data_IF_201641059396
#
_entry.id   IF_201641059396
#
_cell.length_a   1.000
_cell.length_b   1.000
_cell.length_c   1.000
_cell.angle_alpha   90.00
_cell.angle_beta   90.00
_cell.angle_gamma   90.00
#
_symmetry.space_group_name_H-M   'P 1'
#
loop_
_entity.id
_entity.type
_entity.pdbx_description
1 polymer ?
#
# COMPACT_ATOMS: atom_id res chain seq x y z
N UNK A 1 42.97 -3.20 8.42
CA UNK A 1 41.90 -1.85 8.06
C UNK A 1 40.52 -1.93 8.73
N UNK A 2 39.92 -1.27 9.32
CA UNK A 2 38.42 -1.03 9.59
C UNK A 2 37.78 -0.99 8.31
N UNK A 3 36.72 -1.62 8.11
CA UNK A 3 36.00 -1.06 6.54
C UNK A 3 35.29 0.25 6.99
N UNK A 4 35.21 1.03 6.41
CA UNK A 4 34.35 2.32 5.94
C UNK A 4 33.27 2.34 5.40
N UNK A 5 31.84 1.94 6.09
CA UNK A 5 30.58 2.09 5.69
C UNK A 5 29.91 3.33 4.84
N UNK A 6 29.02 3.09 3.81
CA UNK A 6 28.59 4.28 3.39
C UNK A 6 28.41 5.01 4.07
N UNK A 7 27.39 4.62 5.07
CA UNK A 7 26.14 5.25 5.63
C UNK A 7 26.21 4.50 7.04
N UNK A 8 26.40 5.61 7.94
CA UNK A 8 25.88 5.30 9.64
C UNK A 8 25.26 6.04 10.04
N UNK A 9 23.83 5.68 10.29
CA UNK A 9 22.96 6.71 11.06
C UNK A 9 23.44 6.18 12.85
N UNK A 10 23.70 7.26 13.61
CA UNK A 10 24.27 7.12 14.92
C UNK A 10 23.46 7.70 15.97
N UNK A 11 24.23 7.42 17.14
CA UNK A 11 22.85 8.18 18.45
C UNK A 11 20.98 8.17 18.78
N UNK A 12 21.03 6.51 17.99
CA UNK A 12 19.06 6.34 17.35
C UNK A 12 18.58 5.46 18.62
N UNK A 13 17.60 5.72 18.81
CA UNK A 13 16.66 4.70 19.38
C UNK A 13 16.19 4.12 18.16
N UNK A 14 16.45 2.55 18.42
CA UNK A 14 16.71 1.56 16.91
C UNK A 14 15.00 0.73 17.27
N UNK A 15 14.00 1.11 16.84
CA UNK A 15 13.31 -0.04 16.52
C UNK A 15 13.24 -1.05 15.47
N UNK A 16 13.17 -2.20 15.74
CA UNK A 16 14.35 -3.16 14.76
C UNK A 16 13.15 -3.80 13.50
N UNK A 17 12.10 -3.76 14.61
CA UNK A 17 10.72 -5.03 13.91
C UNK A 17 11.25 -6.27 13.22
N UNK A 18 12.72 -6.60 13.77
CA UNK A 18 12.80 -8.23 13.82
C UNK A 18 11.97 -9.22 14.70
N UNK A 19 12.24 -10.50 14.31
CA UNK A 19 11.55 -11.37 15.00
C UNK A 19 11.41 -11.42 16.26
N UNK A 20 12.51 -10.68 17.50
CA UNK A 20 12.18 -10.37 19.15
C UNK A 20 11.69 -9.10 19.22
N UNK A 21 11.35 -7.92 18.13
CA UNK A 21 10.84 -6.62 18.55
C UNK A 21 11.85 -6.34 19.17
N UNK A 22 13.04 -6.10 19.13
CA UNK A 22 14.16 -5.42 19.86
C UNK A 22 14.36 -3.82 19.47
N UNK A 23 14.48 -3.24 20.49
CA UNK A 23 14.79 -2.07 20.65
C UNK A 23 16.02 -1.88 20.90
N UNK A 24 16.95 -0.97 20.48
CA UNK A 24 18.57 -1.01 20.51
C UNK A 24 18.77 0.38 20.68
N UNK A 25 19.45 1.12 21.11
CA UNK A 25 20.09 2.31 21.29
C UNK A 25 21.59 2.17 20.84
N UNK A 26 21.82 3.02 19.63
CA UNK A 26 22.95 2.95 19.02
C UNK A 26 22.89 3.44 17.88
N UNK A 27 23.59 2.37 16.67
CA UNK A 27 24.01 2.70 15.23
C UNK A 27 23.35 1.73 14.40
N UNK A 28 23.12 2.34 13.31
CA UNK A 28 22.48 1.67 12.30
C UNK A 28 24.14 1.54 11.15
N UNK A 29 24.62 0.53 10.79
CA UNK A 29 26.00 0.86 9.55
C UNK A 29 24.74 0.05 8.35
N UNK A 30 24.85 0.71 7.05
CA UNK A 30 24.53 1.26 5.68
C UNK A 30 25.68 0.65 4.79
N UNK A 31 25.55 0.14 3.80
CA UNK A 31 26.62 -0.28 2.60
C UNK A 31 25.70 -0.84 1.07
N UNK A 32 25.82 -0.20 0.46
CA UNK A 32 25.25 -0.41 -1.04
C UNK A 32 23.30 -0.54 -0.91
N UNK A 33 23.08 0.25 0.09
CA UNK A 33 21.71 0.40 0.46
C UNK A 33 21.25 -1.05 1.30
N UNK A 34 21.84 -1.28 1.83
CA UNK A 34 21.56 -2.46 2.60
C UNK A 34 22.24 -2.15 4.42
N UNK A 35 21.30 -3.15 4.87
CA UNK A 35 21.73 -2.39 6.20
C UNK A 35 22.81 -3.94 6.47
N UNK A 36 24.11 -3.19 6.97
CA UNK A 36 25.21 -4.33 7.12
C UNK A 36 25.11 -4.65 8.68
N UNK A 37 25.09 -3.53 9.58
CA UNK A 37 24.91 -3.75 10.96
C UNK A 37 24.11 -3.23 11.94
N UNK A 38 23.83 -3.39 12.75
CA UNK A 38 23.13 -2.71 14.26
C UNK A 38 23.77 -2.79 15.43
N UNK A 39 24.17 -1.95 15.75
CA UNK A 39 24.73 -1.76 16.78
C UNK A 39 24.76 -0.93 17.98
N UNK A 40 25.39 -1.08 19.57
CA UNK A 40 25.61 -0.40 20.69
C UNK A 40 26.71 0.49 20.48
N UNK A 41 27.08 1.67 21.28
CA UNK A 41 28.46 2.34 21.84
C UNK A 41 28.81 2.68 20.68
N UNK A 42 30.22 2.46 20.33
CA UNK A 42 30.85 3.52 19.74
C UNK A 42 30.00 3.03 17.73
N UNK A 43 29.84 3.74 17.05
CA UNK A 43 29.65 3.94 16.04
C UNK A 43 30.71 3.58 14.69
N UNK A 44 30.98 2.83 13.92
CA UNK A 44 32.03 2.65 13.24
C UNK A 44 32.30 3.76 12.36
N UNK A 45 33.43 3.58 11.52
CA UNK A 45 33.72 4.82 10.50
C UNK A 45 32.91 4.65 9.34
N UNK A 46 32.30 5.78 8.29
CA UNK A 46 31.60 5.89 7.47
C UNK A 46 31.72 7.06 7.00
N UNK A 47 31.45 6.92 5.31
CA UNK A 47 31.05 8.07 4.33
C UNK A 47 30.44 9.40 5.17
N UNK A 48 29.37 8.77 5.03
CA UNK A 48 28.00 9.68 5.39
C UNK A 48 27.88 9.29 6.70
N UNK A 49 27.20 10.61 7.73
CA UNK A 49 26.88 9.74 8.82
C UNK A 49 25.41 10.70 9.31
N UNK A 50 24.27 10.69 9.74
CA UNK A 50 23.41 11.19 10.67
C UNK A 50 23.30 10.92 11.46
N UNK A 51 23.68 12.12 12.35
CA UNK A 51 23.05 12.11 13.84
C UNK A 51 21.85 11.84 14.38
N UNK A 52 21.20 11.28 14.44
CA UNK A 52 19.80 10.74 15.19
C UNK A 52 19.13 11.86 16.78
N UNK A 53 20.31 11.87 17.56
CA UNK A 53 20.16 13.15 18.29
C UNK A 53 19.41 12.31 19.47
N UNK A 54 19.33 11.19 19.57
CA UNK A 54 18.45 10.40 20.62
C UNK A 54 16.93 9.90 20.27
N UNK A 55 17.03 10.52 18.51
CA UNK A 55 15.42 10.22 18.18
C UNK A 55 15.07 8.95 17.69
N UNK A 56 14.22 8.29 17.54
CA UNK A 56 13.65 6.75 17.08
C UNK A 56 14.00 7.25 15.87
N UNK A 57 14.75 5.52 15.22
CA UNK A 57 14.60 5.07 13.81
C UNK A 57 13.99 3.93 13.97
N UNK A 58 12.90 3.54 12.87
CA UNK A 58 12.37 2.63 12.73
C UNK A 58 12.26 2.03 10.92
N UNK A 59 11.65 0.67 10.50
CA UNK A 59 11.78 0.80 8.83
C UNK A 59 10.88 1.33 8.70
N UNK A 60 11.06 1.75 7.41
CA UNK A 60 9.68 2.56 6.64
C UNK A 60 8.45 2.12 6.72
N UNK A 61 7.80 2.92 6.34
CA UNK A 61 6.26 2.13 6.61
C UNK A 61 5.68 1.58 5.44
N UNK A 62 5.17 0.94 4.78
CA UNK A 62 4.34 0.03 3.95
C UNK A 62 3.33 0.48 3.76
N UNK A 63 2.14 1.09 2.12
CA UNK A 63 1.20 1.38 2.30
C UNK A 63 0.41 0.24 1.62
N UNK A 64 0.23 -1.10 1.49
CA UNK A 64 -0.10 -2.14 1.11
C UNK A 64 -1.49 -1.88 0.04
N UNK A 65 -1.84 -1.14 -0.30
CA UNK A 65 -3.38 -0.28 -0.90
C UNK A 65 -3.33 1.07 -1.16
N UNK A 66 -2.80 2.12 -2.78
CA UNK A 66 -3.04 3.35 -2.27
C UNK A 66 -3.66 3.46 -4.19
N UNK A 67 -4.63 4.47 -4.22
CA UNK A 67 -5.01 4.90 -5.49
C UNK A 67 -3.72 6.35 -5.38
N UNK A 68 -2.56 6.39 -6.28
CA UNK A 68 -2.22 7.96 -6.72
C UNK A 68 -3.19 9.00 -7.18
N UNK A 69 -4.05 8.19 -8.14
CA UNK A 69 -4.84 8.85 -9.18
C UNK A 69 -5.36 9.96 -8.95
N UNK A 70 -6.36 9.54 -8.32
CA UNK A 70 -7.11 10.66 -7.32
C UNK A 70 -7.07 11.81 -6.45
N UNK A 71 -5.32 11.91 -6.33
CA UNK A 71 -4.55 12.91 -5.55
C UNK A 71 -5.29 14.57 -5.93
N UNK A 72 -5.33 14.77 -7.28
CA UNK A 72 -6.12 16.24 -8.28
C UNK A 72 -7.65 16.12 -7.48
N UNK A 73 -7.96 14.77 -6.88
CA UNK A 73 -9.59 15.07 -6.59
C UNK A 73 -9.99 15.38 -5.29
N UNK A 74 -8.53 16.06 -4.44
CA UNK A 74 -8.53 15.62 -3.00
C UNK A 74 -9.51 17.36 -2.54
N UNK A 75 -10.72 17.51 -1.94
CA UNK A 75 -11.37 18.40 -1.25
C UNK A 75 -12.39 18.62 -2.38
N UNK A 76 -12.06 17.81 -3.07
CA UNK A 76 -14.10 17.69 -4.39
C UNK A 76 -15.24 17.38 -4.15
N UNK A 77 -14.94 16.77 -2.63
CA UNK A 77 -16.15 16.44 -1.92
C UNK A 77 -16.09 16.51 -0.21
N UNK A 78 -17.57 16.99 -0.10
CA UNK A 78 -17.63 17.29 1.43
C UNK A 78 -18.31 15.92 2.07
N UNK A 79 -19.27 15.25 1.61
CA UNK A 79 -19.46 14.34 1.80
C UNK A 79 -19.72 13.06 1.23
N UNK A 80 -19.13 11.84 1.44
CA UNK A 80 -19.75 10.45 0.54
C UNK A 80 -21.27 9.99 1.24
N UNK A 81 -21.80 9.80 0.46
CA UNK A 81 -23.40 9.44 0.11
C UNK A 81 -23.41 7.80 0.47
N UNK A 82 -22.53 7.50 -0.39
CA UNK A 82 -22.09 5.81 -0.46
C UNK A 82 -21.51 5.68 -1.69
N UNK A 83 -21.19 4.12 -1.45
CA UNK A 83 -19.53 3.91 -2.68
C UNK A 83 -19.92 4.36 -4.09
N UNK A 84 -21.27 4.10 -4.09
CA UNK A 84 -21.06 4.43 -5.87
C UNK A 84 -21.43 5.65 -6.06
N UNK A 85 -21.49 6.90 -5.75
CA UNK A 85 -21.88 8.10 -5.35
C UNK A 85 -20.20 8.50 -5.70
N UNK A 86 -19.53 7.64 -4.51
CA UNK A 86 -18.22 8.56 -4.34
C UNK A 86 -17.09 7.96 -5.76
N UNK A 87 -17.44 6.62 -5.98
CA UNK A 87 -16.73 5.94 -7.41
C UNK A 87 -16.97 6.37 -8.51
N UNK A 88 -18.84 6.64 -8.63
CA UNK A 88 -18.89 7.33 -10.09
C UNK A 88 -18.46 8.87 -10.02
N UNK A 89 -19.04 9.68 -8.90
CA UNK A 89 -18.90 11.54 -8.94
C UNK A 89 -17.57 12.01 -8.51
N UNK A 90 -16.40 10.88 -7.61
CA UNK A 90 -15.56 11.44 -6.87
C UNK A 90 -14.55 10.90 -8.39
N UNK A 91 -14.35 9.88 -7.64
CA UNK A 91 -13.31 8.71 -8.29
C UNK A 91 -12.94 8.96 -9.90
N UNK A 92 -13.85 8.28 -10.54
CA UNK A 92 -14.13 8.26 -12.19
C UNK A 92 -14.22 9.83 -12.49
N UNK A 93 -15.23 10.67 -11.68
CA UNK A 93 -15.01 12.34 -12.48
C UNK A 93 -13.91 12.74 -12.27
N UNK A 94 -13.20 12.14 -11.47
CA UNK A 94 -11.24 12.82 -11.27
C UNK A 94 -11.19 12.46 -12.72
N UNK A 95 -10.53 11.23 -12.52
CA UNK A 95 -9.18 10.63 -12.98
C UNK A 95 -9.92 10.46 -14.73
N UNK A 96 -10.76 9.33 -15.02
CA UNK A 96 -11.22 10.16 -16.50
C UNK A 96 -10.74 10.58 -17.48
N UNK A 97 -10.54 11.72 -17.19
CA UNK A 97 -10.44 13.06 -17.67
C UNK A 97 -9.01 13.34 -17.98
N UNK A 98 -7.86 12.42 -17.55
CA UNK A 98 -6.57 12.59 -17.53
C UNK A 98 -6.08 12.83 -18.84
N UNK A 99 -4.99 13.43 -18.80
CA UNK A 99 -3.85 13.34 -19.58
C UNK A 99 -2.58 13.08 -19.17
N UNK A 100 -1.42 12.69 -19.71
CA UNK A 100 -0.47 12.08 -18.85
C UNK A 100 0.29 13.26 -18.35
N UNK A 101 0.35 14.81 -17.97
CA UNK A 101 0.68 15.49 -17.41
C UNK A 101 -0.58 15.28 -16.09
N UNK A 102 -1.48 14.89 -16.14
CA UNK A 102 -2.00 15.32 -15.16
C UNK A 102 -1.58 13.84 -14.12
N UNK A 103 -1.89 12.65 -14.91
CA UNK A 103 -1.19 11.24 -14.62
C UNK A 103 -0.21 11.88 -13.61
N UNK A 104 0.78 11.91 -14.18
CA UNK A 104 2.51 12.42 -13.47
C UNK A 104 2.30 13.39 -12.58
N UNK A 105 1.22 14.28 -12.33
CA UNK A 105 1.41 15.09 -11.26
C UNK A 105 0.61 14.68 -10.08
N UNK A 106 -0.28 13.56 -10.38
CA UNK A 106 -1.10 12.69 -9.38
C UNK A 106 -0.11 12.22 -8.81
N UNK A 107 0.61 11.29 -9.00
CA UNK A 107 1.79 10.64 -8.86
C UNK A 107 2.75 10.93 -7.95
N UNK A 108 3.25 12.28 -8.50
CA UNK A 108 4.09 13.27 -8.06
C UNK A 108 3.90 13.60 -6.74
N UNK A 109 2.49 14.15 -6.75
CA UNK A 109 1.67 14.88 -5.15
C UNK A 109 1.72 13.82 -4.35
N UNK A 110 1.44 12.90 -4.75
CA UNK A 110 1.09 11.40 -3.74
C UNK A 110 2.24 11.03 -3.12
N UNK A 111 3.47 11.13 -3.85
CA UNK A 111 4.66 10.62 -3.37
C UNK A 111 5.44 11.53 -2.69
N UNK A 112 5.11 12.88 -2.72
CA UNK A 112 5.95 13.84 -1.71
C UNK A 112 5.11 13.53 -0.41
N UNK A 113 3.73 13.31 -0.65
CA UNK A 113 2.96 13.17 0.62
C UNK A 113 3.24 11.75 1.59
N UNK A 114 3.32 10.75 0.89
CA UNK A 114 4.20 9.63 1.15
C UNK A 114 5.69 9.61 1.87
N UNK A 115 6.42 10.19 0.94
CA UNK A 115 7.74 10.46 1.58
C UNK A 115 7.65 11.23 2.82
N UNK A 116 6.44 12.29 3.16
CA UNK A 116 6.76 13.09 4.14
C UNK A 116 5.82 12.33 5.23
N UNK A 117 5.37 11.32 5.26
CA UNK A 117 4.52 10.56 6.30
C UNK A 117 5.77 9.19 6.27
N UNK A 118 6.79 9.06 6.23
CA UNK A 118 7.58 8.08 6.14
C UNK A 118 7.35 6.46 5.45
N UNK A 119 5.94 6.76 4.52
CA UNK A 119 6.20 5.58 3.51
C UNK A 119 7.39 5.52 2.49
N UNK A 120 8.05 4.48 2.82
CA UNK A 120 8.86 3.64 1.48
C UNK A 120 8.55 2.68 0.56
N UNK A 121 7.15 2.11 0.75
CA UNK A 121 6.57 0.86 -0.05
C UNK A 121 5.52 1.00 -0.46
N UNK A 122 5.03 1.72 -1.63
CA UNK A 122 3.59 1.74 -1.99
C UNK A 122 2.91 0.53 -3.16
N UNK A 123 1.46 0.02 -3.14
CA UNK A 123 0.91 -0.84 -3.95
C UNK A 123 -0.06 0.20 -4.18
N UNK A 124 0.55 0.70 -5.55
CA UNK A 124 -0.71 1.96 -6.26
C UNK A 124 -1.49 1.03 -7.40
N UNK A 125 -2.99 1.04 -6.92
CA UNK A 125 -3.76 0.44 -8.03
C UNK A 125 -3.83 1.64 -9.01
N UNK A 126 -3.29 1.65 -10.01
CA UNK A 126 -3.37 2.75 -10.89
C UNK A 126 -4.51 2.64 -11.51
N UNK A 127 -5.49 3.75 -12.60
CA UNK A 127 -6.15 3.30 -13.14
C UNK A 127 -7.16 4.84 -13.91
N UNK A 128 -6.43 5.55 -15.13
CA UNK A 128 -7.33 6.38 -15.69
C UNK A 128 -8.24 6.02 -16.64
N UNK A 129 -9.46 4.80 -16.74
CA UNK A 129 -9.78 4.26 -18.03
C UNK A 129 -9.04 4.84 -18.66
N UNK A 130 -10.04 4.36 -20.03
CA UNK A 130 -9.70 3.77 -21.68
C UNK A 130 -8.86 3.11 -21.94
N UNK A 131 -8.18 1.84 -21.31
CA UNK A 131 -7.25 0.90 -21.24
C UNK A 131 -7.44 0.56 -22.94
N UNK A 132 -6.40 0.68 -23.78
CA UNK A 132 -5.92 0.37 -24.75
C UNK A 132 -6.01 1.29 -25.87
N UNK A 133 -6.01 2.70 -25.35
CA UNK A 133 -6.44 4.11 -25.98
C UNK A 133 -4.81 4.55 -26.10
N UNK A 134 -4.13 5.60 -26.71
CA UNK A 134 -2.77 6.22 -26.72
C UNK A 134 -2.87 7.17 -25.53
N UNK A 135 -4.44 7.59 -25.10
CA UNK A 135 -4.53 8.02 -23.72
C UNK A 135 -4.15 7.20 -21.97
N UNK A 136 -4.51 6.64 -22.33
CA UNK A 136 -4.30 5.38 -20.62
C UNK A 136 -2.53 4.94 -21.09
N UNK A 137 -1.98 4.77 -22.03
CA UNK A 137 -0.72 4.51 -22.41
C UNK A 137 0.04 5.71 -21.59
N UNK A 138 -0.10 6.96 -22.42
CA UNK A 138 1.00 8.32 -22.16
C UNK A 138 0.45 8.47 -20.79
N UNK A 139 -0.76 8.09 -19.84
CA UNK A 139 -0.83 8.68 -18.35
C UNK A 139 -0.19 7.41 -17.49
N UNK A 140 -0.11 5.94 -18.05
CA UNK A 140 0.60 5.11 -17.27
C UNK A 140 2.39 5.29 -17.58
N UNK A 141 2.88 6.17 -18.95
CA UNK A 141 4.37 5.69 -18.54
C UNK A 141 4.67 7.41 -18.24
N UNK A 142 3.67 8.19 -18.11
CA UNK A 142 4.29 9.44 -16.92
C UNK A 142 3.85 9.50 -15.81
N UNK A 143 3.18 8.05 -15.12
CA UNK A 143 2.76 7.86 -13.74
C UNK A 143 4.15 7.20 -13.30
N UNK A 144 4.70 6.11 -13.98
CA UNK A 144 5.88 5.53 -13.72
C UNK A 144 7.05 6.49 -13.72
N UNK A 145 7.21 7.36 -14.86
CA UNK A 145 8.48 8.12 -14.73
C UNK A 145 8.13 9.22 -13.72
N UNK A 146 7.34 9.78 -12.72
CA UNK A 146 6.66 10.65 -11.88
C UNK A 146 7.22 9.48 -10.54
N UNK A 147 6.99 7.91 -10.30
CA UNK A 147 7.04 7.53 -9.37
C UNK A 147 8.54 6.98 -9.19
N UNK A 148 9.49 6.97 -10.60
CA UNK A 148 10.53 6.66 -10.42
C UNK A 148 11.36 8.57 -9.65
N UNK A 149 10.87 9.38 -10.20
CA UNK A 149 11.58 10.48 -9.56
C UNK A 149 11.20 10.82 -7.86
N UNK A 150 9.90 10.14 -7.49
CA UNK A 150 10.07 10.45 -5.90
C UNK A 150 11.11 9.80 -5.12
N UNK A 151 11.30 8.16 -5.62
CA UNK A 151 12.33 7.81 -5.05
C UNK A 151 12.43 6.85 -3.95
N UNK A 152 10.79 6.69 -4.29
CA UNK A 152 10.21 5.85 -2.90
C UNK A 152 10.18 4.26 -4.30
N UNK A 153 9.80 3.21 -3.05
CA UNK A 153 9.37 1.97 -3.58
C UNK A 153 8.17 1.73 -4.37
N UNK A 154 7.94 1.63 -5.84
CA UNK A 154 6.67 1.60 -6.12
C UNK A 154 5.88 0.28 -6.69
N UNK A 155 4.72 -0.03 -6.75
CA UNK A 155 4.53 -1.22 -7.10
C UNK A 155 3.02 -0.11 -7.94
N UNK A 156 3.75 -0.38 -9.43
CA UNK A 156 2.11 0.27 -10.04
C UNK A 156 1.62 -1.19 -10.32
N UNK A 157 0.31 -1.01 -9.83
CA UNK A 157 -0.64 -2.19 -10.61
C UNK A 157 -2.07 -1.36 -11.36
N UNK A 158 -1.89 -1.37 -12.64
CA UNK A 158 -2.98 -1.10 -14.04
C UNK A 158 -4.12 -1.81 -13.49
N UNK A 159 -4.87 -1.42 -12.89
CA UNK A 159 -6.31 -1.87 -13.08
C UNK A 159 -7.44 -2.07 -14.59
N UNK A 160 -7.36 -3.43 -14.65
CA UNK A 160 -7.94 -3.70 -16.41
C UNK A 160 -9.35 -4.62 -15.89
N UNK A 161 -10.19 -4.18 -17.10
CA UNK A 161 -11.28 -4.77 -16.51
C UNK A 161 -12.15 -5.26 -18.00
N UNK A 162 -12.90 -6.25 -18.31
CA UNK A 162 -13.37 -6.83 -19.64
C UNK A 162 -14.69 -6.80 -19.43
N UNK A 163 -15.45 -6.79 -18.66
CA UNK A 163 -17.18 -6.52 -18.34
C UNK A 163 -17.32 -5.59 -17.16
N UNK A 164 -19.03 -5.41 -17.26
CA UNK A 164 -19.51 -4.25 -16.25
C UNK A 164 -20.50 -5.14 -15.23
N UNK A 165 -20.42 -5.07 -14.42
CA UNK A 165 -21.22 -5.95 -13.44
C UNK A 165 -22.42 -5.49 -13.63
N UNK A 166 -23.89 -6.33 -13.59
CA UNK A 166 -24.80 -6.27 -13.67
C UNK A 166 -25.81 -5.18 -13.03
N UNK A 167 -26.24 -4.19 -13.64
CA UNK A 167 -27.13 -3.19 -13.42
C UNK A 167 -26.55 -1.68 -12.91
N UNK A 168 -25.25 -1.61 -13.44
CA UNK A 168 -24.01 -0.98 -13.57
C UNK A 168 -24.60 0.38 -14.44
N UNK A 169 -25.54 -0.04 -15.91
CA UNK A 169 -25.85 0.78 -17.02
C UNK A 169 -26.92 2.27 -16.37
N UNK A 170 -27.46 1.88 -15.07
CA UNK A 170 -28.41 2.99 -14.94
C UNK A 170 -27.08 4.19 -13.89
N UNK A 171 -26.17 3.40 -13.30
CA UNK A 171 -24.88 4.33 -12.74
C UNK A 171 -24.31 5.34 -13.94
N UNK A 172 -24.08 4.25 -14.55
CA UNK A 172 -23.13 5.11 -16.18
C UNK A 172 -23.83 6.18 -16.52
N UNK A 173 -25.25 5.65 -16.78
CA UNK A 173 -25.98 6.97 -17.40
C UNK A 173 -26.14 8.07 -16.63
N UNK A 174 -26.64 7.54 -15.20
CA UNK A 174 -26.41 9.02 -14.08
C UNK A 174 -25.52 9.70 -13.81
N UNK A 175 -24.53 9.08 -13.98
CA UNK A 175 -23.18 9.74 -13.87
C UNK A 175 -22.13 9.94 -15.33
N UNK A 176 -22.76 9.91 -16.28
CA UNK A 176 -22.39 10.32 -17.93
C UNK A 176 -20.97 10.00 -17.87
N UNK A 177 -20.93 8.22 -17.90
CA UNK A 177 -19.68 7.84 -18.02
C UNK A 177 -19.90 6.58 -19.05
N UNK A 178 -18.71 6.33 -19.80
CA UNK A 178 -18.96 5.55 -21.41
C UNK A 178 -18.81 4.56 -20.70
N UNK A 179 -19.18 2.92 -21.24
CA UNK A 179 -19.10 1.56 -21.06
C UNK A 179 -17.23 1.77 -21.24
N UNK A 180 -17.26 2.32 -22.38
CA UNK A 180 -15.39 2.53 -23.30
C UNK A 180 -14.42 3.19 -21.93
N UNK A 181 -15.13 3.92 -21.21
CA UNK A 181 -13.98 4.78 -20.03
C UNK A 181 -13.79 3.41 -19.27
N UNK A 182 -14.44 2.33 -18.87
CA UNK A 182 -14.09 1.44 -17.58
C UNK A 182 -13.81 -0.03 -17.95
N UNK A 183 -14.30 -0.71 -19.94
CA UNK A 183 -13.91 -1.78 -19.79
C UNK A 183 -13.27 -1.66 -21.42
N UNK A 184 -12.32 -2.62 -21.27
CA UNK A 184 -12.10 -3.33 -23.14
C UNK A 184 -12.35 -4.85 -23.26
N UNK A 185 -11.64 -5.02 -24.17
CA UNK A 185 -12.08 -6.51 -24.70
C UNK A 185 -10.75 -7.10 -24.01
N UNK A 186 -11.35 -8.01 -24.01
CA UNK A 186 -10.51 -9.29 -22.60
C UNK A 186 -8.54 -9.24 -23.40
N UNK A 187 -8.78 -9.37 -24.78
CA UNK A 187 -7.31 -9.86 -25.44
C UNK A 187 -6.20 -8.20 -25.62
N UNK A 188 -7.14 -6.62 -25.57
CA UNK A 188 -6.79 -5.83 -25.61
C UNK A 188 -6.51 -5.26 -23.68
N UNK A 189 -7.30 -5.49 -22.87
CA UNK A 189 -6.79 -5.52 -21.39
C UNK A 189 -5.85 -5.84 -20.79
N UNK A 190 -5.71 -7.61 -21.58
CA UNK A 190 -4.76 -8.67 -20.88
C UNK A 190 -2.98 -8.13 -21.73
N UNK A 191 -3.16 -7.98 -22.82
CA UNK A 191 -2.31 -6.92 -23.40
C UNK A 191 -1.44 -6.19 -23.06
N UNK A 192 -2.94 -4.89 -22.48
CA UNK A 192 -2.01 -3.56 -21.90
C UNK A 192 -1.27 -4.11 -20.54
N UNK A 193 -1.71 -5.03 -19.57
CA UNK A 193 -1.32 -5.47 -18.31
C UNK A 193 0.40 -6.19 -18.92
N UNK A 194 0.42 -6.99 -19.44
CA UNK A 194 1.06 -7.53 -19.85
C UNK A 194 2.61 -6.28 -20.39
N UNK A 195 2.18 -5.44 -20.97
CA UNK A 195 3.40 -4.54 -22.05
C UNK A 195 3.72 -3.37 -20.39
N UNK A 196 2.57 -2.98 -19.45
CA UNK A 196 3.34 -2.35 -18.15
C UNK A 196 3.82 -2.95 -17.74
N UNK A 197 4.37 -4.05 -17.66
CA UNK A 197 5.55 -5.00 -16.73
C UNK A 197 6.48 -4.27 -17.93
N UNK A 198 6.95 -3.90 -19.08
CA UNK A 198 8.24 -3.74 -19.48
C UNK A 198 8.31 -2.18 -18.46
N UNK A 199 7.56 -1.41 -18.25
CA UNK A 199 8.11 -0.35 -17.69
C UNK A 199 9.18 -0.26 -16.54
N UNK A 200 8.58 -1.26 -16.21
CA UNK A 200 9.40 -1.71 -14.64
C UNK A 200 11.07 -1.50 -14.87
N UNK A 201 11.47 -0.57 -13.59
CA UNK A 201 12.87 0.18 -13.57
C UNK A 201 13.08 0.89 -11.93
N UNK A 202 14.22 0.50 -11.61
CA UNK A 202 14.82 0.43 -10.81
C UNK A 202 13.93 0.20 -9.42
N UNK A 203 13.45 1.01 -8.30
CA UNK A 203 12.31 0.72 -7.03
C UNK A 203 10.90 0.98 -7.72
N UNK A 204 10.56 0.85 -9.10
CA UNK A 204 9.41 0.83 -9.55
C UNK A 204 9.28 -1.00 -9.99
N UNK A 205 8.33 -1.37 -9.81
CA UNK A 205 7.67 -2.96 -10.08
C UNK A 205 6.55 -2.10 -10.98
N UNK A 206 6.09 -3.48 -11.70
CA UNK A 206 4.47 -3.31 -12.17
C UNK A 206 4.15 -4.83 -11.65
N UNK A 207 2.65 -4.83 -11.25
CA UNK A 207 1.69 -5.88 -11.01
C UNK A 207 1.19 -5.74 -11.72
N UNK A 208 0.25 -7.39 -12.13
CA UNK A 208 -1.10 -6.97 -12.72
C UNK A 208 -2.28 -6.62 -11.91
N UNK A 209 -3.65 -6.38 -12.32
CA UNK A 209 -4.37 -6.03 -11.56
C UNK A 209 -5.82 -6.06 -12.24
N UNK A 210 -7.06 -6.07 -11.67
CA UNK A 210 -8.36 -6.06 -12.02
C UNK A 210 -9.06 -4.77 -10.71
N UNK A 211 -9.57 -3.89 -11.21
CA UNK A 211 -10.57 -3.12 -10.30
C UNK A 211 -11.08 -4.17 -9.53
N UNK A 212 -12.00 -4.93 -9.49
CA UNK A 212 -13.13 -5.28 -9.28
C UNK A 212 -13.30 -6.98 -9.59
N UNK A 213 -12.82 -7.96 -9.46
CA UNK A 213 -13.93 -9.36 -9.44
C UNK A 213 -14.51 -9.47 -10.45
N UNK A 214 -15.49 -8.85 -10.27
CA UNK A 214 -16.79 -8.73 -10.89
C UNK A 214 -16.71 -8.19 -12.21
N UNK A 215 -15.97 -6.68 -12.07
CA UNK A 215 -15.67 -6.25 -13.80
C UNK A 215 -14.59 -6.97 -14.60
N UNK A 216 -14.27 -8.34 -14.18
CA UNK A 216 -13.25 -8.63 -15.15
C UNK A 216 -14.11 -10.71 -15.67
N UNK A 217 -13.96 -11.04 -16.68
CA UNK A 217 -14.38 -12.11 -17.00
C UNK A 217 -13.49 -13.35 -16.76
N UNK A 218 -13.29 -14.75 -16.23
CA UNK A 218 -12.22 -15.65 -16.00
C UNK A 218 -11.36 -15.32 -17.38
N UNK A 219 -11.44 -15.84 -18.29
CA UNK A 219 -10.37 -15.85 -19.47
C UNK A 219 -9.64 -14.24 -19.18
N UNK A 220 -10.09 -13.18 -18.62
CA UNK A 220 -9.50 -11.94 -18.34
C UNK A 220 -8.37 -12.51 -17.27
N UNK A 221 -8.76 -12.92 -16.03
CA UNK A 221 -8.56 -13.28 -14.94
C UNK A 221 -7.36 -13.94 -14.82
N UNK A 222 -7.72 -15.09 -15.65
CA UNK A 222 -6.67 -16.08 -15.98
C UNK A 222 -5.25 -15.89 -16.72
N UNK A 223 -5.75 -15.20 -17.88
CA UNK A 223 -4.80 -14.43 -18.82
C UNK A 223 -4.15 -13.54 -18.10
N UNK A 224 -4.54 -12.56 -17.20
CA UNK A 224 -3.54 -11.56 -16.07
C UNK A 224 -3.27 -12.71 -15.30
N UNK A 225 -3.14 -14.29 -14.52
CA UNK A 225 -2.52 -14.83 -13.42
C UNK A 225 -1.20 -15.30 -14.75
N UNK A 226 -1.45 -15.42 -15.67
CA UNK A 226 -0.33 -16.18 -16.84
C UNK A 226 0.82 -14.64 -17.01
N UNK A 227 0.32 -14.02 -17.01
CA UNK A 227 1.57 -12.73 -17.48
C UNK A 227 1.79 -12.70 -16.08
N UNK A 228 1.56 -12.79 -14.51
CA UNK A 228 1.95 -12.23 -13.52
C UNK A 228 3.05 -13.56 -13.31
N UNK A 229 2.51 -14.82 -13.59
CA UNK A 229 3.55 -16.22 -13.56
C UNK A 229 4.93 -15.37 -14.38
N UNK A 230 4.56 -15.78 -15.43
CA UNK A 230 5.44 -15.02 -16.93
C UNK A 230 6.62 -13.84 -16.61
N UNK A 231 6.04 -13.04 -15.91
CA UNK A 231 6.79 -11.80 -15.68
C UNK A 231 7.29 -11.82 -14.39
N UNK A 232 7.11 -13.07 -13.17
CA UNK A 232 7.65 -12.94 -11.98
C UNK A 232 6.88 -11.91 -11.20
N UNK A 233 5.92 -11.51 -11.50
CA UNK A 233 5.14 -10.44 -10.56
C UNK A 233 4.31 -10.92 -9.66
N UNK A 234 3.33 -9.68 -8.83
CA UNK A 234 2.09 -9.98 -8.24
C UNK A 234 1.47 -9.90 -8.81
N UNK A 235 0.02 -9.49 -7.83
CA UNK A 235 -1.22 -9.54 -8.37
C UNK A 235 -1.80 -8.89 -7.17
N UNK A 236 -2.96 -7.89 -7.06
CA UNK A 236 -3.90 -7.17 -6.48
C UNK A 236 -5.68 -6.77 -7.27
N UNK A 237 -6.20 -7.06 -6.29
CA UNK A 237 -7.61 -6.43 -6.77
C UNK A 237 -8.47 -5.92 -5.56
N UNK A 238 -8.99 -5.41 -5.43
CA UNK A 238 -10.28 -5.24 -4.11
C UNK A 238 -11.15 -6.36 -4.43
N UNK A 239 -11.01 -6.92 -3.10
CA UNK A 239 -11.68 -8.35 -2.59
C UNK A 239 -12.68 -8.12 -1.39
N UNK A 240 -14.24 -8.39 -1.73
CA UNK A 240 -15.65 -8.19 -1.03
C UNK A 240 -15.15 -6.66 -0.74
N UNK A 241 -14.83 -5.78 -1.04
CA UNK A 241 -15.10 -4.33 -0.80
C UNK A 241 -16.68 -3.77 -0.28
N UNK A 242 -17.35 -4.55 -0.63
CA UNK A 242 -19.60 -4.74 -0.49
C UNK A 242 -19.75 -5.91 -0.59
N UNK A 243 -21.24 -6.12 0.08
CA UNK A 243 -21.29 -7.48 0.13
C UNK A 243 -21.52 -8.02 -1.11
N UNK A 244 -22.09 -7.23 -2.13
CA UNK A 244 -22.43 -7.41 -3.36
C UNK A 244 -21.38 -7.84 -4.07
N UNK A 245 -20.11 -7.41 -4.25
CA UNK A 245 -19.03 -7.92 -4.72
C UNK A 245 -18.51 -9.29 -4.13
N UNK A 246 -18.68 -9.28 -2.75
CA UNK A 246 -18.34 -10.96 -2.10
C UNK A 246 -18.66 -12.13 -2.91
N UNK A 247 -19.89 -11.78 -4.02
CA UNK A 247 -20.36 -13.07 -4.65
C UNK A 247 -20.46 -12.71 -5.94
N UNK A 248 -20.06 -13.26 -7.11
CA UNK A 248 -20.07 -13.30 -8.36
C UNK A 248 -21.37 -13.87 -9.30
N UNK A 249 -22.25 -13.03 -10.12
CA UNK A 249 -23.07 -13.03 -10.90
C UNK A 249 -23.68 -14.49 -10.67
N UNK A 250 -22.59 -15.25 -10.89
CA UNK A 250 -22.64 -17.14 -11.07
C UNK A 250 -22.67 -17.75 -9.36
N UNK A 251 -22.90 -16.88 -7.99
CA UNK A 251 -22.86 -17.11 -6.76
C UNK A 251 -21.51 -17.56 -6.09
N UNK A 252 -20.55 -17.84 -7.01
CA UNK A 252 -19.59 -18.21 -6.41
C UNK A 252 -19.09 -16.99 -5.83
N UNK A 253 -18.28 -17.37 -4.84
CA UNK A 253 -17.41 -16.56 -4.15
C UNK A 253 -16.09 -15.86 -4.50
N UNK A 254 -16.23 -14.44 -4.44
CA UNK A 254 -14.98 -13.55 -5.42
C UNK A 254 -13.78 -14.52 -5.13
N UNK A 255 -13.34 -14.87 -3.93
CA UNK A 255 -12.21 -15.50 -3.19
C UNK A 255 -11.83 -17.18 -3.68
N UNK A 256 -13.22 -17.95 -3.82
CA UNK A 256 -13.02 -18.73 -4.45
C UNK A 256 -12.94 -19.12 -5.89
N UNK A 257 -13.57 -17.87 -6.69
CA UNK A 257 -12.97 -18.11 -8.13
C UNK A 257 -11.75 -17.17 -8.55
N UNK A 258 -11.49 -16.37 -7.16
CA UNK A 258 -9.58 -16.19 -7.94
C UNK A 258 -8.84 -17.10 -7.37
N UNK A 259 -9.07 -18.10 -6.40
CA UNK A 259 -8.42 -19.16 -6.06
C UNK A 259 -8.79 -20.21 -7.39
N UNK A 260 -9.90 -20.61 -8.03
CA UNK A 260 -9.71 -21.26 -9.04
C UNK A 260 -9.09 -20.91 -10.07
N UNK A 261 -8.62 -20.21 -10.40
CA UNK A 261 -7.84 -18.76 -11.39
C UNK A 261 -6.56 -19.06 -11.33
N UNK A 262 -5.85 -19.54 -10.25
CA UNK A 262 -4.77 -19.49 -9.42
C UNK A 262 -3.94 -18.09 -9.00
N UNK A 263 -4.75 -16.94 -9.03
CA UNK A 263 -4.62 -16.07 -8.34
C UNK A 263 -4.43 -15.62 -6.86
N UNK A 264 -5.18 -16.84 -6.14
CA UNK A 264 -4.54 -16.29 -4.27
C UNK A 264 -3.91 -17.34 -4.14
N UNK A 265 -2.39 -16.81 -4.24
CA UNK A 265 -1.37 -17.25 -4.12
C UNK A 265 -0.41 -16.14 -3.43
N UNK A 266 1.03 -16.51 -2.80
CA UNK A 266 2.04 -15.46 -1.99
C UNK A 266 2.27 -14.63 -3.20
N UNK A 267 2.48 -13.44 -2.75
CA UNK A 267 3.27 -12.14 -3.73
C UNK A 267 1.65 -11.53 -4.01
N UNK A 268 0.69 -12.17 -3.96
CA UNK A 268 -0.41 -10.82 -4.22
C UNK A 268 -1.58 -10.65 -3.16
N UNK A 269 -2.10 -9.77 -3.16
CA UNK A 269 -2.74 -8.74 -2.62
C UNK A 269 -4.28 -8.58 -2.79
N UNK A 270 -5.18 -9.02 -1.27
CA UNK A 270 -6.60 -8.81 -1.72
C UNK A 270 -6.69 -7.49 -0.65
N UNK A 271 -7.26 -6.20 -1.56
CA UNK A 271 -7.61 -4.74 -0.56
C UNK A 271 -9.32 -4.82 -0.07
N UNK A 272 -9.19 -4.76 1.41
CA UNK A 272 -10.65 -4.51 2.04
C UNK A 272 -10.63 -5.81 2.50
N UNK A 273 -10.98 -6.59 1.79
CA UNK A 273 -11.55 -7.85 2.24
C UNK A 273 -12.69 -7.83 3.47
N UNK A 274 -13.65 -6.81 3.68
CA UNK A 274 -14.79 -6.85 4.23
C UNK A 274 -15.46 -7.34 5.03
N UNK A 275 -16.24 -7.75 3.57
CA UNK A 275 -17.46 -8.88 3.25
C UNK A 275 -16.88 -10.51 3.33
N UNK A 276 -15.65 -10.65 3.64
CA UNK A 276 -15.29 -12.24 3.42
C UNK A 276 -15.64 -12.84 4.47
N UNK A 277 -16.48 -14.00 4.34
CA UNK A 277 -17.00 -14.77 5.48
C UNK A 277 -15.75 -15.75 5.71
N UNK A 278 -15.90 -16.75 6.38
CA UNK A 278 -14.82 -17.99 7.11
C UNK A 278 -13.96 -18.53 6.24
N UNK A 279 -14.77 -18.93 5.10
CA UNK A 279 -14.22 -19.62 3.97
C UNK A 279 -13.21 -18.78 3.03
N UNK A 280 -13.63 -17.32 2.83
CA UNK A 280 -12.91 -16.76 2.00
C UNK A 280 -11.39 -16.30 2.87
N UNK A 281 -12.07 -16.49 4.22
CA UNK A 281 -10.23 -15.56 4.71
C UNK A 281 -8.92 -17.11 5.20
N UNK A 282 -10.13 -18.41 5.02
CA UNK A 282 -9.46 -19.79 5.43
C UNK A 282 -8.48 -20.16 3.60
N UNK A 283 -9.18 -19.49 3.01
CA UNK A 283 -8.24 -19.68 1.42
C UNK A 283 -7.22 -18.47 1.06
N UNK A 284 -7.76 -17.46 2.04
CA UNK A 284 -6.62 -16.28 2.06
C UNK A 284 -5.34 -16.69 2.82
N UNK A 285 -5.45 -17.70 4.03
CA UNK A 285 -4.43 -17.88 4.96
C UNK A 285 -4.13 -19.08 4.21
N UNK A 286 -4.41 -20.37 3.47
CA UNK A 286 -4.32 -21.03 2.99
C UNK A 286 -3.29 -21.30 2.07
N UNK A 287 -3.36 -20.53 0.80
CA UNK A 287 -3.13 -20.27 0.08
C UNK A 287 -1.73 -18.67 -0.09
N UNK A 288 -1.87 -18.14 1.03
CA UNK A 288 -0.80 -17.36 1.33
C UNK A 288 -0.70 -15.92 0.33
N UNK A 289 -2.07 -15.47 0.38
CA UNK A 289 -2.52 -13.73 -0.16
C UNK A 289 -2.77 -13.37 1.08
N UNK A 290 -1.81 -11.67 0.88
CA UNK A 290 -1.96 -11.33 1.55
C UNK A 290 -3.30 -10.29 1.75
N UNK A 291 -3.81 -9.51 2.79
CA UNK A 291 -4.63 -8.54 2.80
C UNK A 291 -3.95 -6.90 3.42
N UNK A 292 -4.85 -6.21 2.71
CA UNK A 292 -4.40 -4.68 3.11
C UNK A 292 -6.13 -4.51 3.86
N UNK A 293 -5.78 -3.66 4.80
CA UNK A 293 -6.72 -3.33 5.54
C UNK A 293 -6.70 -1.38 5.40
N UNK A 294 -7.58 -1.24 5.34
CA UNK A 294 -8.25 0.87 4.78
C UNK A 294 -9.03 1.25 5.80
N UNK A 295 -8.84 1.26 6.99
CA UNK A 295 -9.85 1.67 8.10
C UNK A 295 -10.16 2.83 7.35
N UNK A 296 -9.59 4.04 7.22
CA UNK A 296 -10.12 5.51 7.12
C UNK A 296 -10.82 5.12 5.78
N UNK A 297 -11.01 4.67 5.35
CA UNK A 297 -11.44 4.75 3.73
C UNK A 297 -13.25 3.95 3.94
N UNK A 298 -12.54 2.78 4.47
CA UNK A 298 -14.30 1.73 5.25
C UNK A 298 -14.45 2.64 5.77
N UNK A 299 -14.56 3.14 7.05
CA UNK A 299 -15.39 3.99 7.51
C UNK A 299 -15.93 5.07 7.03
N UNK A 300 -15.24 5.98 6.53
CA UNK A 300 -15.99 6.83 5.24
C UNK A 300 -17.32 6.74 4.28
N UNK A 301 -16.93 5.85 4.07
CA UNK A 301 -17.77 5.03 3.19
C UNK A 301 -18.76 4.34 3.45
N UNK A 302 -19.19 4.41 5.26
CA UNK A 302 -20.35 3.95 6.02
C UNK A 302 -19.99 2.66 5.91
N UNK A 303 -18.86 2.06 6.28
CA UNK A 303 -18.63 0.86 7.01
C UNK A 303 -18.50 0.59 7.84
N UNK A 304 -19.68 -0.51 8.44
CA UNK A 304 -19.60 -0.44 10.16
C UNK A 304 -18.90 -1.80 10.89
N UNK A 305 -18.35 -2.68 9.85
CA UNK A 305 -17.72 -3.53 9.98
C UNK A 305 -15.94 -3.75 9.94
N UNK A 306 -15.12 -3.81 10.94
CA UNK A 306 -13.65 -3.96 11.13
C UNK A 306 -13.32 -5.57 10.62
N UNK A 307 -12.72 -5.93 9.52
CA UNK A 307 -12.36 -7.51 8.76
C UNK A 307 -11.01 -7.51 9.59
N UNK A 308 -10.23 -6.69 10.59
CA UNK A 308 -9.03 -7.12 11.17
C UNK A 308 -8.96 -8.07 11.60
N UNK A 309 -9.59 -8.41 13.30
CA UNK A 309 -9.69 -9.26 14.02
C UNK A 309 -10.17 -10.62 13.46
N UNK A 310 -10.70 -10.24 12.41
CA UNK A 310 -11.15 -12.13 11.65
C UNK A 310 -10.09 -12.23 10.70
N UNK A 311 -9.05 -11.33 9.75
CA UNK A 311 -8.56 -12.24 9.21
C UNK A 311 -7.14 -12.52 9.88
N UNK A 312 -7.06 -12.00 10.91
CA UNK A 312 -6.03 -12.35 11.92
C UNK A 312 -6.04 -13.77 12.65
N UNK A 313 -7.19 -13.62 13.01
CA UNK A 313 -7.84 -15.28 13.68
C UNK A 313 -7.89 -16.13 12.80
N UNK A 314 -7.95 -15.64 11.29
CA UNK A 314 -7.86 -16.61 10.25
C UNK A 314 -6.36 -16.95 9.86
N UNK A 315 -5.33 -16.29 10.51
CA UNK A 315 -3.85 -16.16 9.91
C UNK A 315 -3.24 -15.59 8.61
N UNK A 316 -4.45 -14.77 8.01
CA UNK A 316 -3.84 -14.28 6.71
C UNK A 316 -3.10 -13.07 7.50
N UNK A 317 -2.12 -12.80 6.21
CA UNK A 317 -0.54 -11.65 6.95
C UNK A 317 -1.74 -10.14 5.94
N UNK A 318 -1.90 -9.53 6.81
CA UNK A 318 -2.06 -8.03 6.53
C UNK A 318 -1.51 -6.56 6.58
N UNK A 319 -1.25 -5.89 5.88
CA UNK A 319 -0.81 -5.29 6.18
C UNK A 319 -1.72 -3.74 5.77
N UNK A 320 -1.43 -2.09 6.19
CA UNK A 320 -2.56 -1.76 6.06
C UNK A 320 -2.40 -0.82 4.56
N UNK A 321 -3.12 0.35 4.41
CA UNK A 321 -3.43 0.78 3.12
C UNK A 321 -4.22 1.99 3.42
N UNK A 322 -3.16 2.78 2.58
CA UNK A 322 -4.24 4.52 3.16
C UNK A 322 -5.56 4.84 1.70
N UNK A 323 -5.26 3.76 0.64
CA UNK A 323 -6.45 3.73 -0.29
C UNK A 323 -6.62 5.14 -1.10
N UNK A 324 -7.19 5.84 -1.33
CA UNK A 324 -7.78 7.08 -2.03
C UNK A 324 -7.23 8.30 -1.65
N UNK A 325 -6.95 9.13 -1.96
CA UNK A 325 -6.83 10.47 -1.42
C UNK A 325 -7.29 11.34 -1.36
N UNK A 326 -8.93 11.00 -2.01
CA UNK A 326 -9.98 11.71 -1.66
C UNK A 326 -10.76 11.04 -0.30
N UNK A 327 -10.63 9.68 -0.28
CA UNK A 327 -11.01 9.03 1.64
C UNK A 327 -10.00 9.31 2.41
N UNK A 328 -8.57 9.47 2.35
CA UNK A 328 -7.49 9.65 3.23
C UNK A 328 -6.18 11.26 2.40
N UNK A 329 -7.11 12.07 3.31
CA UNK A 329 -6.52 13.18 2.13
C UNK A 329 -5.31 13.59 2.80
N UNK A 330 -4.42 13.31 4.00
CA UNK A 330 -3.57 13.37 4.54
C UNK A 330 -2.34 12.05 4.19
N UNK A 331 -2.94 11.10 4.06
CA UNK A 331 -1.65 10.30 3.51
C UNK A 331 -0.81 9.74 4.68
N UNK A 332 -1.22 9.72 5.80
CA UNK A 332 -0.60 9.77 7.01
C UNK A 332 -1.06 8.17 7.94
N UNK A 333 0.33 7.69 7.68
CA UNK A 333 0.00 6.41 8.43
C UNK A 333 -0.12 6.30 9.57
N UNK A 334 0.11 7.35 10.51
CA UNK A 334 0.04 7.35 12.10
C UNK A 334 -1.27 7.40 12.03
N UNK A 335 -2.36 8.23 11.04
CA UNK A 335 -3.52 8.22 11.57
C UNK A 335 -3.63 6.87 11.13
N UNK A 336 -3.49 6.82 10.09
CA UNK A 336 -4.17 5.34 9.60
C UNK A 336 -4.26 4.40 10.73
N UNK A 337 -3.00 3.99 11.14
CA UNK A 337 -3.03 3.09 12.43
C UNK A 337 -3.64 3.31 13.79
N UNK A 338 -3.99 4.43 13.96
CA UNK A 338 -5.10 4.68 15.06
C UNK A 338 -6.27 4.49 14.66
N UNK A 339 -7.27 4.82 13.70
CA UNK A 339 -7.81 4.31 12.68
C UNK A 339 -8.18 3.07 12.59
N UNK A 340 -7.37 2.53 12.46
CA UNK A 340 -7.74 0.71 12.42
C UNK A 340 -7.80 0.49 13.71
N UNK A 341 -6.92 0.67 14.71
CA UNK A 341 -7.37 0.37 16.46
C UNK A 341 -8.89 0.72 17.10
N UNK A 342 -8.39 2.49 16.37
CA UNK A 342 -10.16 2.62 16.90
C UNK A 342 -11.48 1.83 16.70
N UNK A 343 -11.46 1.50 15.28
CA UNK A 343 -12.45 0.94 14.09
C UNK A 343 -12.68 -1.01 14.71
N UNK A 344 -10.96 -1.43 14.80
CA UNK A 344 -11.48 -2.54 14.93
C UNK A 344 -11.74 -3.08 16.40
N UNK A 345 -11.43 -1.88 17.51
CA UNK A 345 -12.30 -1.91 18.66
C UNK A 345 -13.68 -1.88 19.25
N UNK A 346 -14.24 -1.08 18.17
CA UNK A 346 -15.98 -0.26 18.11
C UNK A 346 -16.48 -1.23 16.75
N UNK A 347 -15.78 -1.96 15.82
CA UNK A 347 -16.78 -2.68 15.01
C UNK A 347 -16.46 -3.76 14.08
N UNK A 348 -15.05 -4.25 15.33
CA UNK A 348 -14.40 -5.55 14.96
C UNK A 348 -15.02 -6.75 15.02
N UNK A 349 -15.03 -7.49 14.08
CA UNK A 349 -15.28 -8.72 13.78
C UNK A 349 -14.24 -9.55 13.97
N UNK A 350 -14.38 -11.19 14.77
CA UNK A 350 -13.66 -12.18 15.24
C UNK A 350 -13.09 -11.22 16.74
N UNK A 351 -12.35 -12.52 17.32
CA UNK A 351 -11.42 -12.45 18.54
C UNK A 351 -10.22 -11.90 18.78
N UNK A 352 -9.29 -11.78 17.74
CA UNK A 352 -8.48 -11.10 17.82
C UNK A 352 -8.73 -9.58 17.91
N UNK A 353 -7.40 -8.97 18.78
CA UNK A 353 -7.92 -7.15 18.63
C UNK A 353 -6.50 -7.11 18.86
N UNK A 354 -5.60 -5.90 17.80
CA UNK A 354 -4.75 -5.64 17.21
C UNK A 354 -4.47 -4.40 18.65
N UNK A 355 -2.90 -4.62 19.02
CA UNK A 355 -2.24 -3.92 19.92
C UNK A 355 -1.57 -2.54 18.97
N UNK A 356 -1.31 -1.62 19.76
CA UNK A 356 0.10 -0.87 19.58
C UNK A 356 1.05 -1.24 18.66
N UNK A 357 1.33 -2.27 19.10
CA UNK A 357 2.85 -2.73 19.14
C UNK A 357 2.24 -3.90 17.90
N UNK A 358 1.16 -4.69 17.56
CA UNK A 358 0.89 -5.22 16.22
C UNK A 358 0.58 -4.71 15.38
N UNK A 359 -0.46 -3.27 15.72
CA UNK A 359 -0.73 -2.29 14.29
C UNK A 359 0.18 -1.65 13.70
N UNK A 360 1.52 -1.60 14.52
CA UNK A 360 3.04 -0.72 13.89
C UNK A 360 3.88 -1.85 13.33
N UNK A 361 3.20 -3.35 13.48
CA UNK A 361 3.64 -4.22 12.60
C UNK A 361 3.22 -4.34 11.18
N UNK A 362 2.06 -3.94 11.66
CA UNK A 362 0.94 -4.40 10.25
C UNK A 362 1.40 -3.18 9.30
N UNK A 363 2.07 -2.13 9.54
CA UNK A 363 2.40 -0.84 8.98
C UNK A 363 4.33 -1.30 8.41
N UNK A 364 4.35 -2.16 8.95
CA UNK A 364 6.10 -2.36 8.68
C UNK A 364 6.28 -3.65 8.45
N UNK A 365 6.99 -5.21 9.05
CA UNK A 365 7.08 -5.98 8.85
C UNK A 365 6.00 -7.15 8.32
N UNK A 366 4.88 -6.82 9.20
CA UNK A 366 2.90 -7.63 8.21
C UNK A 366 2.95 -7.62 6.69
N UNK A 367 3.26 -6.20 6.72
CA UNK A 367 2.71 -4.98 5.64
C UNK A 367 3.56 -5.98 4.16
N UNK A 368 5.13 -6.04 4.98
CA UNK A 368 6.45 -6.95 4.04
C UNK A 368 5.53 -8.20 3.55
N UNK A 369 5.59 -8.78 5.05
CA UNK A 369 4.56 -10.21 4.68
C UNK A 369 3.53 -10.30 3.62
N UNK A 370 2.60 -9.59 3.91
CA UNK A 370 1.70 -9.68 3.01
C UNK A 370 1.68 -9.06 1.50
N UNK A 371 3.39 -8.70 1.59
CA UNK A 371 3.70 -8.58 0.00
C UNK A 371 4.41 -9.59 -1.00
N UNK A 372 4.96 -10.62 0.25
CA UNK A 372 5.61 -11.49 0.47
C UNK A 372 7.14 -10.81 -0.24
N UNK A 373 7.65 -9.48 0.99
CA UNK A 373 8.58 -9.14 0.56
C UNK A 373 9.87 -8.99 2.30
N UNK A 374 8.96 -9.55 3.27
CA UNK A 374 9.88 -9.27 4.26
C UNK A 374 10.67 -10.21 4.66
N UNK A 375 11.59 -10.65 3.35
CA UNK A 375 12.93 -11.48 3.42
C UNK A 375 13.74 -9.84 3.12
N UNK A 376 13.50 -8.96 2.31
CA UNK A 376 14.07 -7.54 2.56
C UNK A 376 13.51 -6.46 2.83
N UNK A 377 12.31 -6.33 3.06
CA UNK A 377 11.78 -5.18 4.00
C UNK A 377 11.05 -5.91 5.10
N UNK A 378 10.53 -4.23 5.86
CA UNK A 378 10.07 -4.15 6.73
C UNK A 378 10.57 -4.21 8.34
N UNK A 379 11.77 -4.49 8.62
CA UNK A 379 12.75 -4.65 9.68
C UNK A 379 13.93 -3.81 9.73
N UNK A 380 14.65 -3.88 10.37
CA UNK A 380 15.91 -3.19 10.28
C UNK A 380 16.52 -4.63 10.82
N UNK A 381 17.42 -5.28 10.07
CA UNK A 381 18.28 -6.43 10.22
C UNK A 381 19.26 -6.49 8.99
N UNK A 382 20.57 -7.06 8.81
CA UNK A 382 21.40 -7.55 8.49
C UNK A 382 20.82 -7.82 7.40
N UNK A 383 21.04 -7.37 5.74
CA UNK A 383 21.03 -7.97 4.25
C UNK A 383 19.44 -7.34 4.41
N UNK A 384 18.84 -7.13 5.01
CA UNK A 384 17.72 -5.84 4.19
C UNK A 384 17.78 -4.41 3.91
N UNK A 385 16.74 -4.19 3.17
CA UNK A 385 17.20 -2.49 2.56
C UNK A 385 16.75 -1.86 3.26
N UNK A 386 18.02 -0.62 3.45
CA UNK A 386 18.01 0.51 4.38
C UNK A 386 16.37 1.36 4.03
N UNK A 387 15.38 1.02 4.08
CA UNK A 387 14.30 2.42 4.17
C UNK A 387 14.37 2.15 5.27
N UNK A 388 14.55 3.10 5.91
CA UNK A 388 14.53 4.24 7.23
C UNK A 388 13.62 5.06 7.41
N UNK A 389 13.23 5.21 9.24
CA UNK A 389 12.62 6.71 9.08
C UNK A 389 13.00 7.35 10.04
N UNK A 390 13.50 8.59 10.03
CA UNK A 390 13.89 8.99 11.81
C UNK A 390 13.08 9.56 12.40
N UNK A 391 12.63 9.86 13.13
CA UNK A 391 11.48 10.56 13.85
C UNK A 391 12.10 11.48 15.33
N UNK A 392 12.28 12.78 15.57
CA UNK A 392 12.96 13.38 16.26
C UNK A 392 11.80 13.40 17.52
N UNK A 393 11.83 13.11 18.84
CA UNK A 393 11.50 13.51 20.15
C UNK A 393 11.92 14.61 21.07
N UNK A 394 11.87 15.78 20.71
CA UNK A 394 12.35 16.62 21.09
C UNK A 394 10.89 17.45 21.54
N UNK A 395 9.72 17.31 20.94
CA UNK A 395 8.81 17.86 20.90
C UNK A 395 8.24 17.05 22.06
N UNK A 396 7.20 17.92 23.28
CA UNK A 396 6.55 17.84 24.54
C UNK A 396 5.74 16.80 24.51
N UNK A 397 4.91 16.73 23.12
CA UNK A 397 3.75 15.39 23.14
C UNK A 397 4.62 13.99 22.97
N UNK A 398 6.13 14.26 22.69
CA UNK A 398 6.78 12.70 23.03
C UNK A 398 7.72 12.64 24.03
N UNK A 399 7.13 13.54 24.97
CA UNK A 399 8.18 13.04 25.91
C UNK A 399 7.23 12.64 27.46
N UNK A 400 7.86 12.18 28.71
CA UNK A 400 8.94 10.89 28.39
C UNK A 400 8.73 9.97 26.77
N UNK A 401 9.56 9.26 26.28
CA UNK A 401 9.30 8.36 25.50
C UNK A 401 9.64 6.87 26.26
N UNK A 402 8.18 6.34 26.96
CA UNK A 402 8.51 5.21 27.32
C UNK A 402 8.45 3.74 27.12
N UNK A 403 8.05 3.97 26.15
CA UNK A 403 7.78 2.99 24.78
C UNK A 403 7.70 3.57 23.87
N UNK A 404 9.05 3.11 22.91
CA UNK A 404 9.44 3.94 21.22
C UNK A 404 7.66 3.94 20.33
N UNK A 405 7.41 2.54 20.56
CA UNK A 405 6.49 1.65 19.28
C UNK A 405 5.20 2.18 20.00
N UNK A 406 4.78 2.72 21.30
CA UNK A 406 3.38 3.67 21.77
C UNK A 406 3.99 5.43 21.61
N UNK A 407 4.90 5.78 21.10
CA UNK A 407 5.13 7.15 21.02
C UNK A 407 4.68 7.28 19.71
N UNK A 408 5.13 6.68 18.72
CA UNK A 408 5.25 6.50 17.03
C UNK A 408 3.88 5.91 16.91
N UNK A 409 3.04 5.71 17.59
CA UNK A 409 1.53 4.69 17.19
C UNK A 409 1.05 6.38 17.80
N UNK A 410 0.85 6.10 18.87
CA UNK A 410 -0.23 6.97 19.68
C UNK A 410 0.17 8.77 19.51
N UNK A 411 1.61 9.26 19.85
CA UNK A 411 1.67 9.89 20.01
C UNK A 411 2.61 11.58 18.74
N UNK A 412 3.07 10.04 17.83
CA UNK A 412 4.13 10.96 16.84
C UNK A 412 3.27 11.22 15.81
N UNK A 413 3.45 12.04 14.96
CA UNK A 413 3.08 13.18 14.09
C UNK A 413 3.92 12.94 12.82
N UNK A 414 3.22 12.88 11.51
CA UNK A 414 3.93 13.36 10.47
C UNK A 414 4.96 14.33 10.56
N UNK A 415 4.91 15.88 11.07
CA UNK A 415 5.77 16.59 11.60
C UNK A 415 7.07 16.52 12.25
N UNK A 416 6.57 14.99 13.22
CA UNK A 416 8.17 14.78 13.99
C UNK A 416 9.21 13.99 13.25
N UNK A 417 8.34 13.70 11.85
CA UNK A 417 9.52 13.04 10.47
C UNK A 417 10.79 13.50 10.24
N UNK A 418 11.88 13.79 10.39
CA UNK A 418 13.25 14.45 10.05
C UNK A 418 13.55 13.51 8.63
N UNK A 419 13.69 12.61 8.79
CA UNK A 419 14.42 11.65 7.44
C UNK A 419 13.60 10.55 7.20
N UNK A 420 13.39 10.44 5.64
CA UNK A 420 13.15 9.53 5.41
C UNK A 420 14.09 8.58 4.17
N UNK A 421 14.68 7.41 4.34
CA UNK A 421 15.53 6.67 3.35
C UNK A 421 14.66 5.63 2.71
N UNK A 422 15.28 5.86 1.63
CA UNK A 422 15.20 4.79 0.59
C UNK A 422 16.42 3.63 -0.08
N UNK A 423 16.45 2.75 0.42
CA UNK A 423 17.94 2.04 -0.16
C UNK A 423 19.09 2.92 0.77
N UNK A 424 18.68 3.71 2.06
CA UNK A 424 19.99 4.59 2.59
C UNK A 424 20.15 5.85 1.82
N UNK A 425 19.59 6.11 0.65
CA UNK A 425 19.36 7.41 0.38
C UNK A 425 17.95 8.35 0.40
N UNK A 426 17.98 9.49 0.70
CA UNK A 426 17.45 10.73 1.24
C UNK A 426 16.47 10.59 0.27
N UNK A 427 15.15 10.90 0.65
CA UNK A 427 13.75 10.70 -0.21
C UNK A 427 13.25 11.71 0.37
N UNK A 428 13.08 12.40 1.45
CA UNK A 428 12.47 13.08 2.81
C UNK A 428 13.59 13.52 3.66
N UNK A 429 13.62 14.90 3.56
CA UNK A 429 14.47 15.28 4.84
C UNK A 429 13.75 17.00 5.50
N UNK A 430 12.92 16.93 6.53
CA UNK A 430 12.60 18.33 7.22
C UNK A 430 14.31 19.22 7.92
N UNK A 431 14.16 20.33 6.67
CA UNK A 431 15.34 21.03 7.39
C UNK A 431 15.23 21.87 8.68
#
# INVERSE_FOLDING_TARGET
MTAVHDLVVDDAVIVTMNARRDVVHGWIAVDDGAVTAVGSGRAPTARERVDARGGIVHPGFLSTHQHAMDALGRGARDEAPDFFDWLFGTYYGTVLGYGGADAGRAVALTGADLARAGITTVVDCWGVGGVGSRRADACLVASVAAAVRTGLRWIVAPMVSDRLPPGWDALLDHHAVEPADLVAPTDVARRFADAACDLATGRVAVWTSVELPEMASDALLAGLGDVARARSVGFTTHVCASEAGAVDVGGERAVARLDRLGLVRPGTVAAHAVFADASDRELLADRGMGAAHCAAATMLLGGTSSPLGALLDAGVAVGLGLDNATLNATADMGAEMRQALMFDRVAGTGHARATAHEIFAHATIDGARALGREVDLGSIEPGKRADLVLVETGGSHLQPPRDPVLALVWQATRADIRLVLVDGEPVHERR
#
